data_IF_643730713752
#
_entry.id   IF_643730713752
#
_cell.length_a   1.000
_cell.length_b   1.000
_cell.length_c   1.000
_cell.angle_alpha   90.00
_cell.angle_beta   90.00
_cell.angle_gamma   90.00
#
_symmetry.space_group_name_H-M   'P 1'
#
loop_
_entity.id
_entity.type
_entity.pdbx_description
1 polymer ?
#
# COMPACT_ATOMS: atom_id res chain seq x y z
N UNK A 1 -24.53 4.94 11.88
CA UNK A 1 -23.71 5.46 10.48
C UNK A 1 -23.58 4.02 9.84
N UNK A 2 -23.05 3.49 8.49
CA UNK A 2 -23.15 2.42 7.79
C UNK A 2 -21.48 2.03 8.19
N UNK A 3 -21.49 0.76 7.95
CA UNK A 3 -20.26 -0.07 7.96
C UNK A 3 -19.20 0.34 6.50
N UNK A 4 -20.01 0.38 5.92
CA UNK A 4 -19.74 1.29 4.13
C UNK A 4 -18.35 2.85 4.42
N UNK A 5 -19.95 3.50 5.46
CA UNK A 5 -19.19 4.91 5.54
C UNK A 5 -17.96 4.68 6.29
N UNK A 6 -17.94 4.11 7.34
CA UNK A 6 -16.75 3.84 8.06
C UNK A 6 -15.67 3.18 7.45
N UNK A 7 -15.46 2.32 6.24
CA UNK A 7 -14.83 2.00 5.89
C UNK A 7 -14.19 2.91 4.83
N UNK A 8 -15.11 3.76 4.09
CA UNK A 8 -14.30 4.62 3.56
C UNK A 8 -13.72 5.99 3.81
N UNK A 9 -14.08 6.35 5.39
CA UNK A 9 -13.89 7.46 6.17
C UNK A 9 -12.46 6.77 6.56
N UNK A 10 -12.21 5.69 6.60
CA UNK A 10 -10.58 4.85 7.19
C UNK A 10 -9.52 4.64 5.87
N UNK A 11 -10.45 4.87 4.75
CA UNK A 11 -9.75 4.53 3.62
C UNK A 11 -9.50 6.54 3.47
N UNK A 12 -10.04 7.12 3.03
CA UNK A 12 -9.02 8.34 3.09
C UNK A 12 -8.47 8.49 4.28
N UNK A 13 -8.62 8.54 5.35
CA UNK A 13 -7.66 8.50 6.44
C UNK A 13 -6.32 8.00 5.72
N UNK A 14 -6.35 6.75 5.51
CA UNK A 14 -4.80 6.08 5.16
C UNK A 14 -4.39 6.11 3.87
N UNK A 15 -5.29 6.62 2.82
CA UNK A 15 -4.30 7.31 1.46
C UNK A 15 -3.81 8.74 1.78
N UNK A 16 -4.68 9.59 2.80
CA UNK A 16 -3.76 11.00 3.67
C UNK A 16 -2.43 10.73 4.07
N UNK A 17 -2.72 9.56 5.08
CA UNK A 17 -1.20 9.04 6.27
C UNK A 17 -0.19 9.13 5.17
N UNK A 18 -0.78 7.96 4.18
CA UNK A 18 0.16 6.81 3.76
C UNK A 18 0.96 7.84 2.19
N UNK A 19 -0.15 8.95 1.80
CA UNK A 19 0.56 9.91 1.04
C UNK A 19 1.76 10.84 1.69
N UNK A 20 1.17 11.37 3.23
CA UNK A 20 2.02 12.35 3.65
C UNK A 20 3.58 11.50 4.10
N UNK A 21 3.43 10.41 4.30
CA UNK A 21 4.73 9.04 4.91
C UNK A 21 5.60 9.28 3.67
N UNK A 22 4.77 8.94 2.56
CA UNK A 22 5.74 8.93 1.34
C UNK A 22 6.38 10.64 0.91
N UNK A 23 5.46 11.01 1.34
CA UNK A 23 6.83 12.77 1.17
C UNK A 23 7.37 13.09 2.38
N UNK A 24 7.82 12.62 3.21
CA UNK A 24 8.33 12.58 4.32
C UNK A 24 9.81 11.86 4.54
N UNK A 25 11.11 13.08 4.24
CA UNK A 25 12.54 12.23 4.88
C UNK A 25 12.83 11.10 6.30
N UNK A 26 11.19 11.46 7.05
CA UNK A 26 11.58 10.75 8.02
C UNK A 26 10.96 9.50 8.35
N UNK A 27 10.24 8.72 6.64
CA UNK A 27 9.40 8.04 6.85
C UNK A 27 10.14 6.30 7.10
N UNK A 28 11.30 6.60 6.69
CA UNK A 28 12.13 5.22 6.67
C UNK A 28 12.86 5.25 8.21
N UNK A 29 13.34 5.98 8.79
CA UNK A 29 13.54 6.33 10.35
C UNK A 29 11.69 6.06 11.09
N UNK A 30 10.83 6.00 10.99
CA UNK A 30 9.73 5.47 11.57
C UNK A 30 9.33 4.54 11.46
N UNK A 31 9.74 3.42 9.96
CA UNK A 31 9.61 2.28 9.78
C UNK A 31 10.18 1.36 10.31
N UNK A 32 11.90 1.71 10.50
CA UNK A 32 12.41 0.99 11.38
C UNK A 32 12.04 0.88 12.65
N UNK A 33 11.95 1.92 13.52
CA UNK A 33 11.56 1.99 14.70
C UNK A 33 10.26 1.46 14.93
N UNK A 34 9.05 0.99 14.15
CA UNK A 34 8.12 -0.06 14.20
C UNK A 34 8.70 -1.20 14.27
N UNK A 35 9.51 -1.41 13.32
CA UNK A 35 9.94 -2.70 13.10
C UNK A 35 10.76 -3.38 14.29
N UNK A 36 11.51 -2.34 14.36
CA UNK A 36 12.18 -2.43 16.34
C UNK A 36 11.54 -2.82 17.17
N UNK A 37 10.56 -1.83 17.25
CA UNK A 37 9.62 -2.41 18.37
C UNK A 37 8.97 -3.56 18.75
N UNK A 38 8.38 -3.61 17.12
CA UNK A 38 7.38 -5.01 16.85
C UNK A 38 8.45 -6.38 17.07
N UNK A 39 9.47 -6.70 16.29
CA UNK A 39 10.66 -7.19 16.97
C UNK A 39 11.27 -7.88 17.85
N UNK A 40 10.93 -6.92 19.03
CA UNK A 40 11.78 -7.59 20.58
C UNK A 40 13.26 -7.86 20.41
N UNK A 41 14.47 -6.95 21.15
CA UNK A 41 15.35 -7.17 21.31
C UNK A 41 16.62 -8.24 20.40
N UNK A 42 15.71 -8.91 19.04
CA UNK A 42 16.35 -9.74 18.32
C UNK A 42 17.83 -9.16 17.58
N UNK A 43 18.92 -9.65 18.14
CA UNK A 43 19.97 -9.54 16.71
C UNK A 43 19.68 -9.59 15.74
N UNK A 44 18.79 -11.15 15.02
CA UNK A 44 18.07 -11.39 13.66
C UNK A 44 16.95 -10.12 12.83
N UNK A 45 16.72 -8.67 13.67
CA UNK A 45 15.77 -8.14 12.72
C UNK A 45 17.17 -7.53 12.03
N UNK A 46 18.41 -6.85 12.94
CA UNK A 46 19.37 -5.57 12.25
C UNK A 46 19.92 -6.51 10.96
N UNK A 47 20.55 -8.08 10.98
CA UNK A 47 20.75 -8.90 9.83
C UNK A 47 19.77 -9.23 8.92
N UNK A 48 18.08 -8.96 9.28
CA UNK A 48 17.48 -8.59 8.16
C UNK A 48 17.07 -7.38 6.82
N UNK A 49 17.71 -6.28 8.37
CA UNK A 49 17.35 -4.80 7.42
C UNK A 49 18.80 -4.36 6.75
N UNK A 50 19.93 -5.05 7.54
CA UNK A 50 21.07 -4.76 7.05
C UNK A 50 20.99 -5.34 4.96
N UNK A 51 20.42 -6.57 4.59
CA UNK A 51 20.43 -7.10 3.62
C UNK A 51 19.29 -6.61 2.67
N UNK A 52 18.81 -5.94 3.05
CA UNK A 52 17.21 -5.05 2.42
C UNK A 52 17.78 -4.38 1.02
N UNK A 53 17.32 -4.68 0.13
CA UNK A 53 17.79 -4.03 -1.21
C UNK A 53 17.84 -2.19 -0.67
N UNK A 54 18.49 -1.92 -1.63
CA UNK A 54 18.17 -0.03 -1.17
C UNK A 54 16.81 0.11 -2.24
N UNK A 55 15.90 0.52 -1.38
CA UNK A 55 14.24 0.85 -1.49
C UNK A 55 13.53 0.11 -0.99
N UNK A 56 12.36 1.15 -0.26
CA UNK A 56 11.24 0.75 0.68
C UNK A 56 9.91 -0.20 -0.25
N UNK A 57 10.64 -1.13 -1.27
CA UNK A 57 9.57 -1.34 -2.06
C UNK A 57 8.76 -2.84 -1.00
N UNK A 58 9.39 -3.18 0.05
CA UNK A 58 8.13 -3.74 1.05
C UNK A 58 7.15 -2.37 1.53
N UNK A 59 7.67 -1.56 1.81
CA UNK A 59 6.94 -0.39 2.33
C UNK A 59 5.82 0.30 1.68
N UNK A 60 6.05 0.37 0.34
CA UNK A 60 5.52 0.47 -0.73
C UNK A 60 4.12 -0.27 -1.29
N UNK A 61 4.64 -2.02 -1.25
CA UNK A 61 4.16 -2.98 -1.25
C UNK A 61 2.90 -3.32 -0.58
N UNK A 62 3.07 -2.96 0.97
CA UNK A 62 2.16 -3.36 2.34
C UNK A 62 1.10 -1.89 2.02
N UNK A 63 1.58 -0.97 1.93
CA UNK A 63 1.02 0.73 1.96
C UNK A 63 -0.09 0.73 0.95
N UNK A 64 0.13 0.79 -0.45
CA UNK A 64 -0.58 0.52 -1.14
C UNK A 64 -1.02 -0.48 -1.41
N UNK A 65 -0.89 -2.03 -0.81
CA UNK A 65 -2.39 -3.16 -0.68
C UNK A 65 -3.34 -2.53 0.15
N UNK A 66 -2.85 -2.11 1.25
CA UNK A 66 -3.80 -1.49 2.12
C UNK A 66 -4.64 -0.65 1.62
N UNK A 67 -4.32 0.73 1.24
CA UNK A 67 -4.91 1.59 0.80
C UNK A 67 -6.22 1.06 -0.89
N UNK A 68 -5.74 0.05 -1.35
CA UNK A 68 -6.45 -0.41 -2.35
C UNK A 68 -7.30 -1.70 -1.88
N UNK A 69 -6.89 -2.32 -1.10
CA UNK A 69 -8.18 -3.11 -0.20
C UNK A 69 -9.01 -2.56 0.54
N UNK A 70 -8.56 -1.24 1.13
CA UNK A 70 -9.93 -0.39 1.97
C UNK A 70 -10.65 0.31 1.15
N UNK A 71 -10.44 0.91 -0.30
CA UNK A 71 -11.15 1.15 -1.53
C UNK A 71 -11.88 0.28 -2.09
N UNK A 72 -11.36 -1.06 -2.36
CA UNK A 72 -11.81 -1.76 -3.09
C UNK A 72 -13.47 -2.40 -2.41
N UNK A 73 -13.30 -2.26 -0.57
CA UNK A 73 -14.13 -2.90 -0.08
C UNK A 73 -15.17 -2.00 0.44
N UNK A 74 -14.74 -0.68 0.44
CA UNK A 74 -15.75 0.38 0.75
C UNK A 74 -16.54 0.14 -1.05
N UNK A 75 -16.61 -0.22 -2.15
CA UNK A 75 -17.26 -0.08 -3.93
C UNK A 75 -18.15 -1.34 -3.44
N UNK A 76 -19.12 -0.96 -3.76
CA UNK A 76 -20.80 -1.57 -4.42
C UNK A 76 -20.38 -2.69 -5.28
N UNK A 77 -19.98 -2.41 -6.16
CA UNK A 77 -20.23 -2.92 -7.24
C UNK A 77 -18.59 -3.08 -7.93
N UNK A 78 -18.68 -4.33 -9.22
CA UNK A 78 -17.39 -5.21 -9.41
C UNK A 78 -16.49 -3.43 -10.15
N UNK A 79 -17.99 -2.99 -11.44
CA UNK A 79 -17.06 -2.32 -12.36
C UNK A 79 -16.30 -0.90 -11.51
N UNK A 80 -17.00 0.02 -9.85
CA UNK A 80 -16.33 0.31 -9.40
C UNK A 80 -15.30 0.08 -8.94
N UNK A 81 -14.98 -1.26 -8.90
CA UNK A 81 -13.93 -1.36 -7.69
C UNK A 81 -13.05 -1.32 -8.75
N UNK A 82 -12.84 -2.00 -9.79
CA UNK A 82 -11.37 -2.06 -10.79
C UNK A 82 -11.16 -0.37 -11.01
N UNK A 83 -11.88 0.18 -11.51
CA UNK A 83 -11.95 1.94 -11.58
C UNK A 83 -11.10 2.17 -10.41
N UNK A 84 -11.50 1.94 -9.22
CA UNK A 84 -11.26 2.70 -7.90
C UNK A 84 -9.28 2.10 -7.98
N UNK A 85 -9.12 0.54 -8.44
CA UNK A 85 -7.60 0.13 -8.03
C UNK A 85 -6.92 0.69 -8.88
N UNK A 86 -7.54 0.88 -10.30
CA UNK A 86 -6.90 1.89 -11.23
C UNK A 86 -6.49 3.39 -10.92
N UNK A 87 -7.42 3.80 -10.37
CA UNK A 87 -7.24 5.40 -9.61
C UNK A 87 -6.22 5.17 -8.29
N UNK A 88 -6.23 4.22 -7.66
CA UNK A 88 -5.07 3.99 -6.74
C UNK A 88 -3.67 3.67 -7.32
N UNK A 89 -3.71 3.27 -8.15
CA UNK A 89 -2.64 2.82 -8.72
C UNK A 89 -1.51 4.18 -9.30
N UNK A 90 -2.79 4.43 -10.08
CA UNK A 90 -1.88 6.47 -10.97
C UNK A 90 -2.14 7.14 -9.58
N UNK A 91 -2.50 7.31 -8.47
CA UNK A 91 -2.32 8.01 -7.17
C UNK A 91 -0.76 7.55 -6.88
N UNK A 92 -1.03 6.35 -7.23
CA UNK A 92 0.45 5.62 -6.54
C UNK A 92 1.73 6.16 -6.87
N UNK A 93 1.64 6.58 -8.41
CA UNK A 93 2.37 6.71 -9.63
C UNK A 93 3.04 8.36 -9.48
N UNK A 94 1.99 9.21 -9.18
CA UNK A 94 1.87 10.61 -8.66
C UNK A 94 2.69 10.95 -7.99
N UNK A 95 2.14 10.49 -6.51
CA UNK A 95 3.00 10.05 -5.12
C UNK A 95 4.52 9.77 -5.59
N UNK A 96 4.88 9.03 -6.20
CA UNK A 96 5.96 8.95 -6.28
C UNK A 96 7.17 9.65 -7.38
N UNK A 97 6.16 9.86 -8.28
CA UNK A 97 6.64 11.31 -9.34
C UNK A 97 7.19 12.62 -8.89
N UNK A 98 6.30 12.96 -7.94
CA UNK A 98 6.20 13.97 -7.24
C UNK A 98 7.36 13.66 -5.51
N UNK A 99 7.69 12.93 -5.57
CA UNK A 99 8.21 12.57 -4.24
C UNK A 99 9.38 13.75 -4.51
N UNK A 100 10.42 13.77 -5.44
CA UNK A 100 11.53 14.57 -5.09
C UNK A 100 11.16 16.08 -5.08
N UNK A 101 9.90 16.44 -5.20
CA UNK A 101 9.37 18.16 -5.06
C UNK A 101 9.34 18.10 -3.76
N UNK A 102 8.79 17.34 -2.92
CA UNK A 102 8.36 17.52 -1.45
C UNK A 102 9.34 16.73 -0.38
N UNK A 103 10.45 15.91 -0.86
CA UNK A 103 11.64 15.50 -0.48
C UNK A 103 12.71 16.08 -0.54
N UNK A 104 13.61 16.27 0.69
CA UNK A 104 15.30 16.69 0.01
C UNK A 104 16.19 15.51 0.15
N UNK A 105 15.60 14.21 0.43
CA UNK A 105 16.89 13.16 0.40
C UNK A 105 16.44 12.15 -0.99
N UNK A 106 14.87 11.93 -1.01
CA UNK A 106 14.18 11.24 -1.67
C UNK A 106 13.93 10.91 -2.95
N UNK A 107 14.51 10.47 -4.16
CA UNK A 107 14.21 10.62 -5.71
C UNK A 107 13.45 9.31 -6.04
N UNK A 108 12.72 9.98 -7.17
CA UNK A 108 12.13 8.65 -7.63
C UNK A 108 13.24 7.45 -7.70
N UNK A 109 12.34 6.60 -7.55
CA UNK A 109 12.99 4.95 -8.12
C UNK A 109 11.89 4.36 -8.73
N UNK A 110 12.16 3.69 -9.82
CA UNK A 110 11.45 2.47 -10.17
C UNK A 110 10.90 1.43 -9.76
N UNK A 111 11.77 0.80 -8.47
CA UNK A 111 11.50 -0.19 -7.36
C UNK A 111 10.61 -0.06 -6.76
N UNK A 112 9.94 1.39 -6.37
CA UNK A 112 8.85 1.61 -5.63
C UNK A 112 7.64 1.96 -6.32
N UNK A 113 7.95 2.00 -7.78
CA UNK A 113 6.69 2.12 -8.75
C UNK A 113 6.29 0.28 -8.87
N UNK A 114 7.25 -0.44 -8.76
CA UNK A 114 7.06 -1.79 -8.90
C UNK A 114 6.61 -2.57 -7.37
N UNK A 115 6.99 -1.89 -6.61
CA UNK A 115 6.48 -2.22 -5.00
C UNK A 115 4.50 -1.69 -4.96
N UNK A 116 4.33 -0.55 -5.58
CA UNK A 116 3.50 0.11 -5.31
C UNK A 116 2.45 -0.57 -6.43
N UNK A 117 2.59 -1.10 -7.41
CA UNK A 117 1.81 -2.04 -8.80
C UNK A 117 1.42 -3.09 -8.29
N UNK A 118 2.70 -4.12 -7.16
CA UNK A 118 2.28 -5.63 -6.89
C UNK A 118 1.55 -5.18 -5.73
N UNK A 119 1.85 -4.15 -4.67
CA UNK A 119 0.68 -4.15 -3.43
C UNK A 119 -0.65 -3.98 -4.38
N UNK A 120 -0.69 -2.70 -5.27
CA UNK A 120 -2.35 -2.79 -5.89
C UNK A 120 -2.74 -4.58 -7.28
N UNK A 121 -1.92 -4.51 -7.18
CA UNK A 121 -2.41 -5.94 -8.45
C UNK A 121 -2.41 -7.29 -7.20
N UNK A 122 -1.76 -7.08 -6.05
CA UNK A 122 -2.29 -8.66 -5.17
C UNK A 122 -3.52 -8.26 -4.73
N UNK A 123 -4.10 -6.99 -4.02
CA UNK A 123 -5.67 -7.11 -4.24
C UNK A 123 -6.95 -7.23 -5.05
N UNK A 124 -6.41 -6.61 -6.38
CA UNK A 124 -6.99 -6.99 -7.17
C UNK A 124 -7.44 -8.70 -7.89
N UNK A 125 -6.04 -9.72 -7.68
CA UNK A 125 -6.00 -11.00 -8.11
C UNK A 125 -6.40 -11.26 -6.61
N UNK A 126 -6.75 -11.49 -5.62
CA UNK A 126 -7.43 -11.50 -4.22
C UNK A 126 -9.19 -11.43 -4.65
N UNK A 127 -9.31 -10.32 -5.37
CA UNK A 127 -10.92 -9.94 -5.66
C UNK A 127 -11.37 -10.92 -6.45
N UNK A 128 -10.47 -11.27 -7.62
CA UNK A 128 -10.57 -11.87 -9.07
C UNK A 128 -10.53 -13.58 -8.16
N UNK A 129 -10.02 -14.13 -7.60
CA UNK A 129 -9.92 -15.40 -6.60
C UNK A 129 -11.46 -15.62 -5.90
N UNK A 130 -11.54 -14.58 -4.74
CA UNK A 130 -12.83 -14.19 -4.25
C UNK A 130 -14.29 -14.52 -5.34
N UNK A 131 -14.41 -13.70 -6.49
CA UNK A 131 -15.07 -13.78 -7.43
C UNK A 131 -15.61 -15.16 -7.87
N UNK A 132 -14.06 -16.00 -8.15
CA UNK A 132 -14.30 -17.61 -9.22
C UNK A 132 -15.03 -18.09 -8.25
N UNK A 133 -14.82 -18.35 -7.17
CA UNK A 133 -14.94 -19.09 -6.19
C UNK A 133 -16.16 -18.79 -5.58
N UNK A 134 -17.05 -17.66 -5.73
CA UNK A 134 -18.39 -17.70 -5.62
C UNK A 134 -19.39 -17.61 -6.50
N UNK A 135 -18.54 -18.19 -7.92
CA UNK A 135 -19.37 -18.99 -9.24
C UNK A 135 -19.55 -20.25 -9.22
N UNK A 136 -18.24 -21.09 -8.60
CA UNK A 136 -18.40 -22.12 -9.04
C UNK A 136 -19.88 -23.04 -8.60
N UNK A 137 -20.18 -23.75 -9.27
CA UNK A 137 -21.53 -24.11 -8.76
C UNK A 137 -21.15 -25.25 -7.58
N UNK A 138 -22.46 -25.18 -6.46
CA UNK A 138 -22.44 -26.39 -5.48
C UNK A 138 -21.81 -27.87 -6.44
N UNK A 139 -21.46 -28.56 -5.63
CA UNK A 139 -21.35 -29.71 -5.69
C UNK A 139 -22.75 -30.46 -5.64
#
# INVERSE_FOLDING_TARGET
>A
MTFRTLVRAAALVVIVVVTAVMWSDEAIGWSNSIIDGLGGTGQGASTVLERRPKGDLDLHLASWALVAALWAASCRSRRVRWWVLAAVLAWSATVESLQPVFTEIRTFQRTDLVGNALGVGVVAVAMGLVHARRRAPSP
#
